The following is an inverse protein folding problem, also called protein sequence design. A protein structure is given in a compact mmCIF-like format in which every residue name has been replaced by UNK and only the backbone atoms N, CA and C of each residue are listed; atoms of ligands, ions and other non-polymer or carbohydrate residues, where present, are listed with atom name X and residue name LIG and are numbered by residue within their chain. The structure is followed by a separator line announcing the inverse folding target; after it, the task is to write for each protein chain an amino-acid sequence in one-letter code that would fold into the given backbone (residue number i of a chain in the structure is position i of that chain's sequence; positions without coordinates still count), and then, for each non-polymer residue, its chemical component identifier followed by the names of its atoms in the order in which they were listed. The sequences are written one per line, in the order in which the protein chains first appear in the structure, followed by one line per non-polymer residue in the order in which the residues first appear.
data_IF_898019081262
#
_entry.id   IF_898019081262
#
_cell.length_a   1.000
_cell.length_b   1.000
_cell.length_c   1.000
_cell.angle_alpha   90.00
_cell.angle_beta   90.00
_cell.angle_gamma   90.00
#
_symmetry.space_group_name_H-M   'P 1'
#
loop_
_entity.id
_entity.type
_entity.pdbx_description
1 polymer ?
#
# COMPACT_ATOMS: atom_id res chain seq x y z
N UNK A 1 3.48 8.37 26.67
CA UNK A 1 3.92 6.80 26.88
C UNK A 1 3.15 6.20 26.49
N UNK A 2 1.52 5.95 25.63
CA UNK A 2 1.15 5.14 25.68
C UNK A 2 1.35 4.81 24.12
N UNK A 3 1.28 5.94 23.48
CA UNK A 3 2.32 5.95 21.70
C UNK A 3 3.32 5.10 21.16
N UNK A 4 4.15 5.34 22.03
CA UNK A 4 5.50 4.81 22.18
C UNK A 4 5.40 3.03 21.94
N UNK A 5 4.07 2.55 23.14
CA UNK A 5 3.97 0.99 22.99
C UNK A 5 3.58 0.71 21.98
N UNK A 6 2.48 1.07 21.19
CA UNK A 6 2.12 -0.06 20.05
C UNK A 6 2.95 -0.12 19.06
N UNK A 7 3.68 1.45 19.11
CA UNK A 7 4.90 1.13 17.64
C UNK A 7 5.75 0.13 17.79
N UNK A 8 5.84 -0.08 19.52
CA UNK A 8 6.77 -1.36 19.90
C UNK A 8 7.06 -1.98 19.37
N UNK A 9 5.68 -2.84 19.53
CA UNK A 9 4.55 -4.11 19.67
C UNK A 9 4.46 -4.32 17.88
N UNK A 10 4.23 -3.24 17.27
CA UNK A 10 4.11 -3.75 15.97
C UNK A 10 5.14 -3.91 14.99
N UNK A 11 6.49 -2.98 15.51
CA UNK A 11 7.81 -3.13 14.75
C UNK A 11 8.26 -4.82 15.60
N UNK A 12 7.82 -5.31 16.85
CA UNK A 12 8.07 -6.53 17.68
C UNK A 12 7.57 -7.32 16.74
N UNK A 13 6.58 -7.27 16.06
CA UNK A 13 5.56 -7.98 15.35
C UNK A 13 5.77 -8.58 13.73
N UNK A 14 5.87 -7.30 13.29
CA UNK A 14 7.30 -7.54 12.26
C UNK A 14 8.48 -8.23 11.88
N UNK A 15 9.33 -8.06 13.20
CA UNK A 15 10.48 -8.56 13.37
C UNK A 15 10.21 -10.44 13.92
N UNK A 16 9.27 -10.67 14.27
CA UNK A 16 8.44 -11.92 15.19
C UNK A 16 8.37 -12.61 13.42
N UNK A 17 7.09 -12.57 13.04
CA UNK A 17 6.78 -12.84 11.71
C UNK A 17 7.48 -12.46 10.24
N UNK A 18 8.84 -11.96 10.75
CA UNK A 18 9.99 -12.05 9.60
C UNK A 18 9.18 -11.33 8.32
N UNK A 19 8.56 -10.15 8.64
CA UNK A 19 7.40 -9.83 7.53
C UNK A 19 8.73 -8.88 6.38
N UNK A 20 9.53 -7.95 7.32
CA UNK A 20 10.51 -7.39 6.49
C UNK A 20 12.00 -7.01 7.12
N UNK A 21 12.75 -7.01 6.00
CA UNK A 21 14.53 -7.12 6.77
C UNK A 21 14.73 -5.54 6.56
N UNK A 22 16.17 -5.34 7.37
CA UNK A 22 16.66 -4.34 7.32
C UNK A 22 17.44 -4.44 5.44
N UNK A 23 17.26 -3.50 5.02
CA UNK A 23 17.86 -3.17 3.09
C UNK A 23 16.26 -3.36 2.46
N UNK A 24 15.34 -4.07 2.85
CA UNK A 24 14.41 -3.91 1.69
C UNK A 24 13.72 -2.51 1.56
N UNK A 25 12.87 -2.94 0.30
CA UNK A 25 11.99 -1.67 -0.34
C UNK A 25 10.77 -1.80 0.44
N UNK A 26 9.77 -1.00 0.94
CA UNK A 26 8.32 -1.03 1.10
C UNK A 26 7.92 -0.27 0.33
N UNK A 27 7.09 -1.02 -0.78
CA UNK A 27 5.96 0.04 -1.60
C UNK A 27 4.51 0.01 -0.17
N UNK A 28 3.96 1.08 0.03
CA UNK A 28 2.72 1.19 0.49
C UNK A 28 1.83 1.89 0.00
N UNK A 29 0.48 0.99 -0.94
CA UNK A 29 -0.25 1.45 -1.24
C UNK A 29 -1.40 2.53 -0.27
N UNK A 30 -1.49 3.91 -1.06
CA UNK A 30 -2.31 4.75 0.05
C UNK A 30 -3.69 5.10 -1.23
N UNK A 31 -4.84 5.05 -0.16
CA UNK A 31 -6.10 5.42 -1.01
C UNK A 31 -6.23 7.05 -0.83
N UNK A 32 -6.15 7.54 0.28
CA UNK A 32 -6.07 8.90 0.71
C UNK A 32 -6.96 8.86 2.21
N UNK A 33 -7.30 7.51 2.55
CA UNK A 33 -8.42 7.18 3.82
C UNK A 33 -7.51 6.83 4.88
N UNK A 34 -7.78 7.20 6.07
CA UNK A 34 -7.20 7.50 7.41
C UNK A 34 -6.41 6.34 7.72
N UNK A 35 -6.69 4.98 7.45
CA UNK A 35 -5.89 3.76 7.44
C UNK A 35 -4.38 3.44 6.41
N UNK A 36 -4.93 3.84 5.42
CA UNK A 36 -3.74 3.66 4.50
C UNK A 36 -2.52 5.36 4.60
N UNK A 37 -2.97 5.81 5.11
CA UNK A 37 -2.41 7.36 5.56
C UNK A 37 -1.53 7.57 7.20
N UNK A 38 -2.04 6.46 8.02
CA UNK A 38 -1.84 5.64 9.07
C UNK A 38 -0.69 4.87 8.91
N UNK A 39 -0.89 3.58 8.01
CA UNK A 39 -0.10 2.58 7.91
C UNK A 39 1.65 3.33 7.08
N UNK A 40 1.59 4.47 6.12
CA UNK A 40 2.30 5.45 5.82
C UNK A 40 3.21 5.83 6.51
N UNK A 41 2.59 6.67 7.79
CA UNK A 41 2.97 7.41 8.78
C UNK A 41 4.34 6.85 9.33
N UNK A 42 3.26 5.52 9.65
CA UNK A 42 3.83 4.41 10.72
C UNK A 42 5.19 3.96 10.51
N UNK A 43 5.23 3.41 8.97
CA UNK A 43 6.31 3.17 8.51
C UNK A 43 7.55 4.49 8.14
N UNK A 44 7.00 5.39 7.77
CA UNK A 44 8.19 6.57 7.53
C UNK A 44 8.59 7.03 9.11
N UNK A 45 8.07 7.01 9.81
CA UNK A 45 8.54 6.84 11.44
C UNK A 45 9.15 6.03 12.13
N UNK A 46 9.16 4.60 11.44
CA UNK A 46 9.61 3.34 11.80
C UNK A 46 10.95 3.22 10.64
N UNK A 47 10.87 3.82 9.51
CA UNK A 47 12.07 3.14 8.60
C UNK A 47 13.43 3.19 9.27
N UNK A 48 14.04 4.48 9.69
CA UNK A 48 15.07 4.56 10.33
C UNK A 48 15.16 2.90 11.56
N UNK A 49 14.68 2.90 11.99
CA UNK A 49 15.04 1.45 12.90
C UNK A 49 14.68 0.23 12.20
N UNK A 50 13.89 -0.05 11.30
CA UNK A 50 13.72 -1.03 10.29
C UNK A 50 14.67 -1.10 9.48
N UNK A 51 15.36 -0.23 9.31
CA UNK A 51 16.55 -0.21 8.24
C UNK A 51 15.69 -0.29 6.60
N UNK A 52 14.77 0.68 6.31
CA UNK A 52 14.00 0.14 5.21
C UNK A 52 13.81 1.20 4.53
N UNK A 53 13.64 0.98 3.33
CA UNK A 53 13.33 2.63 2.06
C UNK A 53 11.82 2.39 1.48
N UNK A 54 11.15 3.42 1.18
CA UNK A 54 9.52 4.07 1.07
C UNK A 54 9.40 4.35 -0.01
N UNK A 55 8.46 3.56 -0.78
CA UNK A 55 8.11 4.36 -2.11
C UNK A 55 6.32 4.46 -1.69
N UNK A 56 5.74 5.28 -2.22
CA UNK A 56 4.34 5.41 -2.19
C UNK A 56 3.31 5.26 -3.50
N UNK A 57 2.49 4.29 -3.33
CA UNK A 57 2.07 4.28 -4.65
C UNK A 57 0.52 4.71 -4.75
N UNK A 58 -0.53 5.64 -5.33
CA UNK A 58 -1.56 5.92 -5.27
C UNK A 58 -2.31 5.64 -6.46
N UNK A 59 -3.79 4.40 -6.56
CA UNK A 59 -3.84 4.04 -7.77
C UNK A 59 -5.17 4.69 -7.53
N UNK A 60 -5.63 5.17 -8.65
CA UNK A 60 -6.48 6.16 -9.40
C UNK A 60 -7.45 5.43 -9.80
N UNK A 61 -8.51 5.15 -9.64
CA UNK A 61 -9.70 4.42 -10.02
C UNK A 61 -10.57 4.79 -11.09
N UNK A 62 -10.73 6.43 -11.28
CA UNK A 62 -11.83 7.31 -12.16
C UNK A 62 -12.49 6.74 -12.07
N UNK A 63 -13.81 6.10 -11.07
CA UNK A 63 -14.99 6.00 -10.22
C UNK A 63 -15.37 7.53 -9.82
N UNK A 64 -15.04 7.94 -9.01
CA UNK A 64 -15.44 8.88 -7.89
C UNK A 64 -15.25 10.20 -8.53
N UNK A 65 -14.59 10.68 -9.79
CA UNK A 65 -14.44 12.02 -10.29
C UNK A 65 -13.87 12.60 -9.29
N UNK A 66 -14.70 14.08 -8.71
CA UNK A 66 -13.73 15.06 -7.84
C UNK A 66 -13.17 14.46 -6.61
N UNK A 67 -14.00 13.61 -6.12
CA UNK A 67 -13.14 12.67 -4.64
C UNK A 67 -11.93 12.52 -4.81
N UNK A 68 -11.71 11.70 -5.98
CA UNK A 68 -10.49 11.09 -6.82
C UNK A 68 -9.41 12.03 -6.86
N UNK A 69 -9.31 13.33 -7.55
CA UNK A 69 -8.69 14.49 -7.43
C UNK A 69 -8.31 14.49 -6.26
N UNK A 70 -9.31 14.80 -5.08
CA UNK A 70 -8.87 15.22 -3.83
C UNK A 70 -7.91 14.40 -3.27
N UNK A 71 -8.25 13.54 -2.75
CA UNK A 71 -7.71 12.01 -2.19
C UNK A 71 -6.12 12.07 -3.16
N UNK A 72 -5.93 12.56 -4.54
CA UNK A 72 -4.62 12.37 -4.90
C UNK A 72 -3.44 13.36 -4.92
N UNK A 73 -4.46 14.50 -4.29
CA UNK A 73 -3.73 15.79 -4.48
C UNK A 73 -3.54 15.72 -2.68
N UNK A 74 -4.27 14.82 -1.74
CA UNK A 74 -3.64 14.95 -0.27
C UNK A 74 -2.48 14.29 -0.48
N UNK A 75 -2.48 12.73 -0.76
CA UNK A 75 -1.89 11.78 -1.21
C UNK A 75 -0.26 12.48 -1.37
N UNK A 76 -0.07 13.58 -2.63
CA UNK A 76 0.92 13.79 -3.45
C UNK A 76 1.55 14.54 -2.42
N UNK A 77 1.00 15.77 -1.92
CA UNK A 77 1.11 17.05 -0.92
C UNK A 77 1.63 15.78 0.31
N UNK A 78 1.32 14.94 0.64
CA UNK A 78 1.76 14.43 2.14
C UNK A 78 3.11 14.01 2.02
N UNK A 79 3.18 13.06 0.53
CA UNK A 79 4.91 12.52 0.30
C UNK A 79 5.42 13.17 0.07
N UNK A 80 5.09 14.38 -0.32
CA UNK A 80 6.11 15.68 -0.59
C UNK A 80 6.21 15.98 1.12
N UNK A 81 5.97 16.37 2.01
CA UNK A 81 6.07 16.81 3.34
C UNK A 81 6.86 15.67 3.93
N UNK A 82 6.73 14.14 3.36
CA UNK A 82 7.22 13.54 3.88
C UNK A 82 8.91 13.04 3.80
N UNK A 83 8.79 13.70 2.46
CA UNK A 83 10.43 13.01 1.35
C UNK A 83 9.87 11.79 1.09
N UNK A 84 9.05 11.28 0.43
CA UNK A 84 8.80 9.97 0.28
C UNK A 84 8.34 9.79 -1.53
N UNK A 85 8.81 9.58 -2.25
CA UNK A 85 8.91 8.82 -3.64
C UNK A 85 7.46 8.35 -3.76
N UNK A 86 6.29 9.48 -4.58
CA UNK A 86 5.42 8.93 -4.50
C UNK A 86 5.35 8.58 -6.33
N UNK A 87 4.38 7.97 -7.30
CA UNK A 87 3.63 7.70 -8.08
C UNK A 87 2.10 7.19 -7.86
N UNK A 88 1.16 8.04 -8.67
CA UNK A 88 -0.07 8.05 -9.09
C UNK A 88 -0.42 6.83 -10.51
N UNK A 89 -1.26 6.11 -10.22
CA UNK A 89 -0.65 5.33 -11.74
C UNK A 89 -2.81 5.34 -11.98
N UNK A 90 -3.09 5.94 -12.73
CA UNK A 90 -4.52 5.57 -13.50
C UNK A 90 -5.01 4.15 -13.98
N UNK A 91 -5.89 3.28 -12.97
CA UNK A 91 -6.55 1.99 -14.07
C UNK A 91 -7.77 2.23 -14.42
N UNK A 92 -8.35 3.45 -15.00
CA UNK A 92 -9.73 4.17 -15.36
C UNK A 92 -9.97 3.07 -16.56
N UNK A 93 -9.31 3.09 -17.56
CA UNK A 93 -9.00 2.26 -18.89
C UNK A 93 -9.09 1.03 -18.64
N UNK A 94 -8.37 -0.13 -17.70
CA UNK A 94 -8.95 -1.29 -17.60
C UNK A 94 -10.28 -1.53 -16.62
N UNK A 95 -10.71 -0.70 -16.41
CA UNK A 95 -11.95 -0.57 -15.48
C UNK A 95 -13.01 -0.55 -16.52
N UNK A 96 -12.88 0.05 -17.69
CA UNK A 96 -14.18 0.24 -18.64
C UNK A 96 -14.98 -0.46 -18.89
N UNK A 97 -14.79 -1.72 -19.53
CA UNK A 97 -15.42 -3.26 -20.11
C UNK A 97 -16.16 -3.45 -18.74
N UNK A 98 -15.66 -3.48 -17.45
CA UNK A 98 -16.59 -3.80 -16.18
C UNK A 98 -17.66 -2.92 -15.84
N UNK A 99 -16.99 -1.32 -15.97
CA UNK A 99 -17.68 -0.54 -15.81
C UNK A 99 -19.26 -0.24 -16.78
N UNK A 100 -18.41 -0.42 -18.08
CA UNK A 100 -20.18 -0.74 -18.99
C UNK A 100 -21.06 -1.79 -18.77
N UNK A 101 -20.41 -2.94 -18.34
CA UNK A 101 -21.60 -4.01 -18.40
C UNK A 101 -21.69 -4.00 -17.23
N UNK A 102 -21.37 -2.95 -16.33
CA UNK A 102 -22.08 -2.98 -14.73
C UNK A 102 -22.10 -3.98 -13.77
N UNK A 103 -21.40 -4.91 -13.84
CA UNK A 103 -20.92 -6.02 -13.48
C UNK A 103 -19.18 -5.72 -12.65
N UNK A 104 -19.05 -6.32 -11.28
CA UNK A 104 -17.94 -6.74 -10.56
C UNK A 104 -17.01 -5.52 -10.67
N UNK A 105 -17.48 -4.05 -10.67
CA UNK A 105 -16.63 -3.38 -10.66
C UNK A 105 -15.57 -2.84 -9.50
N UNK A 106 -15.74 -3.51 -8.51
CA UNK A 106 -15.05 -3.52 -6.71
C UNK A 106 -14.16 -4.66 -7.73
N UNK A 107 -14.81 -6.23 -8.08
CA UNK A 107 -13.74 -6.55 -8.46
C UNK A 107 -12.43 -6.60 -9.33
N UNK A 108 -12.91 -5.85 -10.45
CA UNK A 108 -11.85 -5.38 -11.59
C UNK A 108 -10.97 -4.66 -10.73
N UNK A 109 -11.48 -3.41 -10.13
CA UNK A 109 -10.44 -2.33 -9.52
C UNK A 109 -10.10 -2.64 -8.22
N UNK A 110 -10.12 -3.81 -7.90
CA UNK A 110 -8.85 -4.42 -6.59
C UNK A 110 -7.73 -5.40 -7.50
N UNK A 111 -8.72 -6.33 -8.64
CA UNK A 111 -7.41 -7.03 -9.24
C UNK A 111 -6.64 -5.73 -10.43
N UNK A 112 -6.80 -4.86 -10.92
CA UNK A 112 -6.45 -3.51 -11.41
C UNK A 112 -5.15 -3.04 -10.51
N UNK A 113 -5.63 -2.72 -8.99
CA UNK A 113 -4.58 -2.19 -7.87
C UNK A 113 -3.82 -3.31 -8.05
N UNK A 114 -3.39 -4.23 -7.42
CA UNK A 114 -2.96 -5.53 -7.09
C UNK A 114 -2.22 -5.49 -8.60
N UNK A 115 -2.76 -5.96 -9.41
CA UNK A 115 -1.59 -5.86 -10.77
C UNK A 115 -0.64 -4.41 -10.65
N UNK A 116 -0.99 -3.16 -10.75
CA UNK A 116 -0.49 -2.24 -10.71
C UNK A 116 0.79 -2.52 -9.87
N UNK A 117 0.49 -2.58 -8.63
CA UNK A 117 1.36 -2.58 -7.09
C UNK A 117 2.26 -3.58 -7.07
N UNK A 118 1.87 -4.86 -7.88
CA UNK A 118 2.90 -6.04 -8.24
C UNK A 118 3.95 -5.62 -9.74
N UNK A 119 3.78 -4.76 -10.60
CA UNK A 119 4.38 -3.96 -11.60
C UNK A 119 5.53 -3.32 -11.36
N UNK A 120 5.10 -2.23 -10.03
CA UNK A 120 6.12 -1.52 -9.25
C UNK A 120 6.37 -1.72 -8.49
N UNK A 121 6.26 -3.11 -7.61
CA UNK A 121 7.64 -3.45 -6.68
C UNK A 121 8.38 -4.46 -7.53
N UNK A 122 7.74 -4.70 -8.25
CA UNK A 122 9.00 -5.56 -9.18
C UNK A 122 10.24 -4.87 -10.27
N UNK A 123 9.62 -3.76 -10.41
CA UNK A 123 10.23 -2.77 -11.20
C UNK A 123 11.18 -2.02 -10.00
N UNK A 124 11.06 -2.15 -8.76
CA UNK A 124 11.65 -1.54 -8.03
C UNK A 124 12.81 -2.15 -7.19
N UNK A 125 12.35 -3.33 -6.96
CA UNK A 125 13.36 -4.43 -6.62
C UNK A 125 14.20 -4.45 -7.29
N UNK A 126 13.80 -4.61 -9.05
CA UNK A 126 15.36 -4.75 -9.50
C UNK A 126 15.97 -3.44 -9.66
N UNK A 127 15.94 -2.02 -9.28
CA UNK A 127 16.18 -1.10 -9.36
C UNK A 127 16.81 -1.09 -7.78
N UNK A 128 16.88 -1.47 -6.77
CA UNK A 128 16.99 -1.71 -5.60
C UNK A 128 18.25 -2.53 -5.28
N UNK A 129 18.27 -3.58 -6.06
CA UNK A 129 18.75 -4.95 -5.47
C UNK A 129 18.77 -5.88 -4.35
N UNK A 130 17.23 -4.98 -3.69
CA UNK A 130 16.54 -5.81 -2.42
C UNK A 130 15.47 -5.97 -2.29
N UNK A 131 14.61 -7.02 -2.02
CA UNK A 131 13.56 -7.33 -2.09
C UNK A 131 12.70 -6.24 -1.91
N UNK A 132 11.26 -6.30 -2.34
CA UNK A 132 10.28 -4.92 -1.95
C UNK A 132 9.01 -5.83 -1.59
N UNK A 133 8.67 -5.53 -0.30
CA UNK A 133 7.19 -5.73 0.18
C UNK A 133 6.10 -4.62 0.13
N UNK A 134 5.08 -5.48 -0.58
CA UNK A 134 3.99 -4.36 -0.77
C UNK A 134 3.43 -4.36 0.68
N UNK A 135 3.16 -3.03 1.33
CA UNK A 135 2.26 -3.11 2.73
C UNK A 135 0.79 -2.27 1.83
N UNK A 136 -0.36 -2.72 2.71
CA UNK A 136 -1.79 -1.94 2.53
C UNK A 136 -2.46 -2.18 3.54
N UNK A 137 -3.04 -1.06 4.05
CA UNK A 137 -3.97 -0.89 4.98
C UNK A 137 -5.16 -1.96 4.25
N UNK A 138 -5.87 -2.78 5.01
CA UNK A 138 -7.00 -3.36 4.25
C UNK A 138 -8.08 -3.99 6.67
N UNK A 139 -9.36 -3.35 6.36
CA UNK A 139 -10.08 -3.69 7.03
C UNK A 139 -10.60 -5.27 7.10
N UNK A 140 -9.95 -6.24 7.83
CA UNK A 140 -10.55 -7.53 8.13
C UNK A 140 -12.27 -7.76 8.50
N UNK A 141 -12.91 -7.31 7.86
CA UNK A 141 -14.35 -7.44 8.43
C UNK A 141 -15.13 -6.68 8.98
N UNK A 142 -16.21 -6.49 8.90
CA UNK A 142 -17.50 -5.63 9.53
C UNK A 142 -17.01 -5.52 11.24
N UNK A 143 -16.65 -6.01 11.75
CA UNK A 143 -16.33 -5.75 13.35
C UNK A 143 -14.36 -5.06 13.78
N UNK A 144 -14.39 -3.78 13.58
CA UNK A 144 -13.51 -2.37 14.08
C UNK A 144 -12.65 -3.21 15.30
N UNK A 145 -11.58 -2.74 14.41
CA UNK A 145 -10.39 -2.43 15.42
C UNK A 145 -8.71 -3.32 15.23
N UNK A 146 -9.31 -3.90 14.13
CA UNK A 146 -7.97 -4.90 13.67
C UNK A 146 -7.56 -4.03 12.50
N UNK A 147 -6.04 -3.69 12.57
CA UNK A 147 -5.77 -3.06 11.31
C UNK A 147 -4.45 -4.25 11.00
N UNK A 148 -5.07 -5.44 10.02
CA UNK A 148 -4.74 -6.14 9.96
C UNK A 148 -3.61 -5.84 8.47
N UNK A 149 -1.92 -5.76 9.10
CA UNK A 149 -0.85 -5.03 7.94
C UNK A 149 -1.06 -6.71 6.56
N UNK A 150 -1.19 -6.52 5.77
CA UNK A 150 -1.09 -7.52 4.84
C UNK A 150 0.67 -7.13 4.26
N UNK A 151 1.46 -7.65 4.64
CA UNK A 151 2.85 -7.72 3.90
C UNK A 151 2.68 -8.99 3.24
N UNK A 152 2.61 -8.43 1.48
CA UNK A 152 2.51 -9.84 0.77
C UNK A 152 4.30 -10.12 0.16
N UNK A 153 4.84 -11.07 0.38
CA UNK A 153 5.73 -11.51 0.11
C UNK A 153 5.97 -11.60 -0.95
N UNK A 154 6.86 -10.62 -2.05
CA UNK A 154 7.06 -10.82 -3.65
C UNK A 154 6.89 -11.81 -4.25
N UNK A 155 6.05 -13.25 -3.96
CA UNK A 155 5.61 -13.99 -4.92
C UNK A 155 4.56 -13.59 -5.30
N UNK A 156 4.45 -13.91 -6.86
CA UNK A 156 3.25 -13.38 -7.86
C UNK A 156 1.86 -13.91 -7.26
N UNK A 157 1.20 -13.25 -8.59
CA UNK A 157 0.12 -13.58 -8.03
C UNK A 157 -0.68 -14.92 -7.31
N UNK A 158 -0.10 -15.64 -7.89
CA UNK A 158 -0.41 -17.53 -7.14
C UNK A 158 -0.58 -17.27 -5.47
N UNK A 159 0.50 -16.36 -4.54
CA UNK A 159 0.34 -15.95 -3.66
C UNK A 159 -0.75 -15.47 -2.75
N UNK A 160 -1.58 -14.35 -3.28
CA UNK A 160 -2.41 -13.65 -3.07
C UNK A 160 -3.82 -14.43 -3.51
N UNK A 161 -4.06 -15.56 -4.36
CA UNK A 161 -5.04 -16.22 -4.31
C UNK A 161 -5.77 -17.30 -2.75
N UNK A 162 -5.24 -17.43 -2.05
CA UNK A 162 -4.83 -18.40 -0.88
C UNK A 162 -5.57 -17.58 0.50
N UNK A 163 -5.77 -16.65 0.08
CA UNK A 163 -6.22 -15.66 1.20
C UNK A 163 -8.11 -15.51 0.93
#
# INVERSE_FOLDING_TARGET
MQQAKWKESVCRFIEQEDLIHPGDGVLVGVSGGADSVALLRFLWQMRDRLGICLRCIHVEHGIRGQESLRDQYFVEELCRDLGIEERTISVKDRLQDAVLAQTAVEEAAREARYAVLTQEAEAWEKELGHPVRIALAHHAGDNGETMLFHLVRGTGLEGMRGM
#
